data_IF_623764297705
#
_entry.id   IF_623764297705
#
_cell.length_a   1.000
_cell.length_b   1.000
_cell.length_c   1.000
_cell.angle_alpha   90.00
_cell.angle_beta   90.00
_cell.angle_gamma   90.00
#
_symmetry.space_group_name_H-M   'P 1'
#
loop_
_entity.id
_entity.type
_entity.pdbx_description
1 polymer ?
#
# COMPACT_ATOMS: atom_id res chain seq x y z
N UNK A 1 1.14 11.69 31.10
CA UNK A 1 0.61 12.31 30.28
C UNK A 1 -0.17 11.84 29.48
N UNK A 2 -1.39 11.56 28.88
CA UNK A 2 -2.57 10.99 27.75
C UNK A 2 -1.45 10.43 26.71
N UNK A 3 -1.36 9.02 26.40
CA UNK A 3 -0.57 8.65 25.44
C UNK A 3 -0.94 9.54 24.09
N UNK A 4 0.03 9.97 23.46
CA UNK A 4 -0.08 10.32 22.26
C UNK A 4 -1.24 9.76 21.35
N UNK A 5 -1.37 8.17 21.44
CA UNK A 5 -2.03 7.68 20.59
C UNK A 5 -3.36 7.64 20.84
N UNK A 6 -3.90 8.49 22.29
CA UNK A 6 -5.08 8.80 22.15
C UNK A 6 -5.59 9.43 21.54
N UNK A 7 -4.68 11.32 21.25
CA UNK A 7 -4.66 12.56 20.31
C UNK A 7 -4.89 12.16 19.22
N UNK A 8 -5.01 10.61 18.38
CA UNK A 8 -5.54 10.35 16.90
C UNK A 8 -4.43 11.14 16.07
N UNK A 9 -2.93 11.20 16.72
CA UNK A 9 -1.67 11.80 15.75
C UNK A 9 -1.52 10.52 14.99
N UNK A 10 -1.82 10.77 13.64
CA UNK A 10 -1.44 10.02 12.00
C UNK A 10 0.65 9.77 12.24
N UNK A 11 0.15 8.47 11.72
CA UNK A 11 1.45 7.32 11.91
C UNK A 11 2.75 8.25 11.81
N UNK A 12 2.27 8.40 10.40
CA UNK A 12 3.54 9.49 9.80
C UNK A 12 4.02 10.23 10.37
N UNK A 13 3.39 11.03 11.37
CA UNK A 13 4.28 12.65 12.00
C UNK A 13 4.42 12.02 13.28
N UNK A 14 4.60 10.84 13.61
CA UNK A 14 5.46 10.68 14.68
C UNK A 14 6.67 10.19 14.32
N UNK A 15 7.69 11.05 15.08
CA UNK A 15 8.78 10.10 14.81
C UNK A 15 9.21 8.82 14.74
N UNK A 16 9.65 8.23 13.98
CA UNK A 16 10.40 6.41 13.71
C UNK A 16 12.12 6.33 13.37
N UNK A 17 12.01 5.26 13.64
CA UNK A 17 13.49 4.75 12.58
C UNK A 17 12.57 2.75 12.36
N UNK A 18 13.19 2.83 11.15
CA UNK A 18 13.34 1.00 10.59
C UNK A 18 14.67 0.04 11.90
N UNK A 19 13.99 -0.02 12.28
CA UNK A 19 14.79 -1.35 12.66
C UNK A 19 15.15 -2.17 11.85
N UNK A 20 14.16 -2.88 10.96
CA UNK A 20 14.69 -3.59 10.74
C UNK A 20 13.93 -4.53 9.27
N UNK A 21 14.22 -5.03 8.43
CA UNK A 21 14.12 -5.99 7.69
C UNK A 21 13.76 -7.22 8.16
N UNK A 22 12.04 -7.94 7.33
CA UNK A 22 11.75 -9.37 7.60
C UNK A 22 11.21 -9.99 6.06
N UNK A 23 11.67 -10.80 5.87
CA UNK A 23 11.98 -11.15 4.30
C UNK A 23 12.83 -10.09 3.02
N UNK A 24 11.63 -9.86 2.13
CA UNK A 24 12.11 -9.24 0.90
C UNK A 24 11.76 -7.72 0.96
N UNK A 25 10.66 -7.59 1.87
CA UNK A 25 10.00 -6.44 1.37
C UNK A 25 8.91 -5.91 2.70
N UNK A 26 9.53 -6.42 3.96
CA UNK A 26 8.82 -6.09 4.89
C UNK A 26 9.97 -4.77 5.86
N UNK A 27 8.98 -4.15 6.63
CA UNK A 27 9.82 -2.99 7.42
C UNK A 27 9.51 -3.18 8.60
N UNK A 28 10.10 -3.48 9.85
CA UNK A 28 9.56 -3.22 11.15
C UNK A 28 9.91 -1.92 11.65
N UNK A 29 9.75 -1.16 12.31
CA UNK A 29 9.76 0.41 12.37
C UNK A 29 9.76 0.74 13.98
N UNK A 30 10.26 1.30 14.72
CA UNK A 30 9.76 1.51 15.92
C UNK A 30 9.53 3.23 16.21
N UNK A 31 8.37 3.46 16.80
CA UNK A 31 7.98 4.67 16.96
C UNK A 31 8.06 5.60 18.12
N UNK A 32 8.63 6.76 18.23
CA UNK A 32 8.91 7.42 19.55
C UNK A 32 8.04 8.68 20.12
N UNK A 33 7.03 8.88 20.45
CA UNK A 33 6.20 9.57 20.48
C UNK A 33 6.70 10.58 21.77
N UNK A 34 7.64 10.53 22.25
CA UNK A 34 7.97 11.54 23.06
C UNK A 34 8.86 12.28 22.65
N UNK A 35 9.40 12.12 21.25
CA UNK A 35 9.90 12.81 20.61
C UNK A 35 8.86 13.66 19.42
N UNK A 36 7.91 13.66 19.48
CA UNK A 36 6.44 14.21 18.89
C UNK A 36 6.57 15.87 18.90
N UNK A 37 6.70 16.28 18.37
CA UNK A 37 6.36 18.11 17.91
C UNK A 37 5.56 18.61 17.14
N UNK A 38 4.19 19.18 16.97
CA UNK A 38 3.31 19.55 16.04
C UNK A 38 4.28 20.78 15.36
N UNK A 39 4.04 19.98 14.34
CA UNK A 39 4.52 21.18 12.91
C UNK A 39 6.24 20.52 12.60
N UNK A 40 6.57 19.89 13.18
CA UNK A 40 8.06 19.30 12.83
C UNK A 40 7.84 18.15 12.06
N UNK A 41 9.10 18.29 11.27
CA UNK A 41 9.61 16.92 10.46
C UNK A 41 9.60 15.88 11.63
N UNK A 42 8.89 14.74 11.18
CA UNK A 42 9.00 13.23 12.22
C UNK A 42 10.80 13.01 12.06
N UNK A 43 11.62 13.48 11.51
CA UNK A 43 12.93 12.71 11.38
C UNK A 43 13.54 13.02 12.91
N UNK A 44 14.29 12.08 13.66
CA UNK A 44 15.09 11.39 14.82
C UNK A 44 16.32 12.40 14.88
N UNK A 45 16.49 13.28 15.71
CA UNK A 45 17.74 13.75 15.82
C UNK A 45 18.62 12.85 15.73
N UNK A 46 20.06 13.25 15.18
CA UNK A 46 21.28 12.29 15.38
C UNK A 46 22.02 11.72 16.59
N UNK A 47 21.77 12.86 17.22
CA UNK A 47 22.20 12.49 19.03
C UNK A 47 21.31 11.69 19.42
N UNK A 48 20.15 11.63 19.23
CA UNK A 48 18.67 10.66 19.90
C UNK A 48 18.89 9.13 19.20
N UNK A 49 19.98 9.31 17.75
CA UNK A 49 19.48 8.78 16.92
C UNK A 49 21.09 7.47 16.89
N UNK A 50 21.97 8.14 18.19
CA UNK A 50 23.16 7.93 18.82
C UNK A 50 22.88 6.92 19.92
N UNK A 51 22.05 7.70 20.90
CA UNK A 51 21.51 7.30 21.91
C UNK A 51 20.64 5.88 21.96
N UNK A 52 19.95 5.33 20.75
CA UNK A 52 18.81 4.53 20.48
C UNK A 52 19.89 3.40 20.40
N UNK A 53 21.69 3.98 19.27
CA UNK A 53 22.06 2.45 19.20
C UNK A 53 22.62 2.39 20.11
N UNK A 54 23.78 2.68 20.88
CA UNK A 54 24.54 2.71 21.61
C UNK A 54 24.21 2.27 23.43
N UNK A 55 23.08 3.38 23.56
CA UNK A 55 22.43 2.82 25.28
C UNK A 55 21.45 1.61 24.62
N UNK A 56 20.43 1.64 23.71
CA UNK A 56 19.84 0.48 23.88
C UNK A 56 19.75 -0.70 22.68
N UNK A 57 19.60 -0.42 21.54
CA UNK A 57 19.88 -1.54 20.64
C UNK A 57 21.28 -2.46 20.72
N UNK A 58 22.25 -1.90 20.70
CA UNK A 58 23.96 -2.64 20.55
C UNK A 58 23.47 -3.73 22.04
N UNK A 59 23.16 -2.55 23.12
CA UNK A 59 23.57 -3.56 24.17
C UNK A 59 22.52 -4.43 24.57
N UNK A 60 21.41 -4.63 23.68
CA UNK A 60 20.25 -5.64 24.19
C UNK A 60 20.66 -6.66 23.15
N UNK A 61 21.01 -6.52 21.81
CA UNK A 61 21.49 -7.36 20.95
C UNK A 61 22.60 -8.12 21.56
N UNK A 62 23.64 -7.14 22.09
CA UNK A 62 25.11 -8.19 23.04
C UNK A 62 24.54 -9.06 23.97
N UNK A 63 23.43 -8.49 24.60
CA UNK A 63 23.33 -9.14 25.76
C UNK A 63 22.17 -10.51 25.44
N UNK A 64 21.97 -10.71 24.69
CA UNK A 64 21.00 -11.93 24.14
C UNK A 64 21.64 -12.64 23.20
N UNK A 65 22.64 -12.26 22.22
CA UNK A 65 23.53 -13.08 21.72
C UNK A 65 24.70 -12.21 21.45
N UNK A 66 25.31 -13.33 22.56
CA UNK A 66 27.05 -12.40 22.98
C UNK A 66 27.76 -12.95 21.89
N UNK A 67 27.37 -13.79 20.45
CA UNK A 67 27.94 -14.42 19.72
C UNK A 67 27.95 -13.08 18.78
N UNK A 68 27.12 -12.40 18.58
CA UNK A 68 27.08 -11.31 17.55
C UNK A 68 27.90 -10.25 17.62
N UNK A 69 28.34 -10.16 19.41
CA UNK A 69 29.04 -8.80 19.85
C UNK A 69 30.02 -8.21 18.51
N UNK A 70 30.71 -9.10 18.14
CA UNK A 70 31.68 -8.44 17.18
C UNK A 70 31.25 -7.60 15.62
N UNK A 71 29.66 -8.43 15.43
CA UNK A 71 28.67 -8.01 14.09
C UNK A 71 28.47 -6.65 14.25
N UNK A 72 28.18 -6.01 15.15
CA UNK A 72 27.33 -5.31 15.80
C UNK A 72 28.70 -3.62 16.30
N UNK A 73 28.79 -2.48 15.23
CA UNK A 73 29.93 -1.72 15.07
C UNK A 73 29.57 -1.01 16.94
N UNK A 74 30.58 -0.74 17.52
CA UNK A 74 30.69 -0.21 19.11
C UNK A 74 29.81 1.26 18.84
N UNK A 75 29.65 2.51 17.77
CA UNK A 75 29.32 3.74 18.13
C UNK A 75 28.56 3.50 16.63
N UNK A 76 27.65 4.47 17.13
CA UNK A 76 26.35 4.94 15.72
C UNK A 76 26.84 5.29 14.48
N UNK A 77 28.15 6.13 14.83
CA UNK A 77 29.11 7.17 13.86
C UNK A 77 29.85 5.43 13.22
N UNK A 78 30.42 5.02 13.64
CA UNK A 78 30.92 4.08 12.62
C UNK A 78 30.20 3.06 11.88
N UNK A 79 28.89 2.53 12.54
CA UNK A 79 27.83 2.13 11.72
C UNK A 79 27.31 2.98 10.64
N UNK A 80 27.02 3.97 10.86
CA UNK A 80 26.65 5.18 9.62
C UNK A 80 27.65 5.16 8.24
N UNK A 81 29.18 4.96 9.03
CA UNK A 81 30.14 5.10 7.91
C UNK A 81 29.80 3.57 6.85
N UNK A 82 29.81 2.67 7.47
CA UNK A 82 29.62 1.03 7.05
C UNK A 82 28.23 1.13 6.17
N UNK A 83 27.04 1.70 6.45
CA UNK A 83 25.83 1.87 6.04
C UNK A 83 25.55 2.96 5.14
N UNK A 84 26.79 3.86 4.82
CA UNK A 84 26.36 4.91 3.45
C UNK A 84 27.22 4.75 2.31
N UNK A 85 26.89 4.73 0.99
CA UNK A 85 27.61 4.57 0.08
C UNK A 85 28.44 5.84 -0.47
N UNK A 86 29.67 5.68 -1.08
CA UNK A 86 29.76 6.82 -1.76
C UNK A 86 29.43 8.33 -2.15
N UNK A 87 27.84 8.14 -2.56
CA UNK A 87 27.20 9.61 -2.76
C UNK A 87 26.42 9.86 -1.22
N UNK A 88 26.16 9.11 -0.45
CA UNK A 88 25.98 9.23 0.98
C UNK A 88 24.42 8.94 0.99
N UNK A 89 24.52 7.98 0.60
CA UNK A 89 22.40 7.05 0.27
C UNK A 89 22.58 6.11 1.74
N UNK A 90 21.83 6.08 2.32
CA UNK A 90 22.01 5.25 3.21
C UNK A 90 21.15 3.18 2.98
N UNK A 91 22.34 2.23 3.33
CA UNK A 91 21.58 1.03 2.50
C UNK A 91 21.53 0.55 3.65
N UNK A 92 20.47 -0.47 4.16
CA UNK A 92 20.14 -1.10 5.20
C UNK A 92 21.28 -2.24 5.21
N UNK A 93 21.96 -2.23 6.62
CA UNK A 93 22.84 -3.37 6.84
C UNK A 93 22.22 -4.69 6.70
N UNK A 94 23.13 -5.74 6.50
CA UNK A 94 22.85 -6.73 6.41
C UNK A 94 23.01 -8.14 7.67
N UNK A 95 23.07 -7.79 9.23
CA UNK A 95 23.53 -8.99 10.45
C UNK A 95 21.44 -9.04 10.60
N UNK A 96 22.13 -10.22 10.61
CA UNK A 96 20.52 -11.04 10.25
C UNK A 96 20.51 -11.17 12.17
N UNK A 97 19.10 -11.20 12.77
CA UNK A 97 19.05 -11.46 14.38
C UNK A 97 18.29 -12.31 14.60
N UNK A 98 18.97 -13.75 15.52
CA UNK A 98 17.77 -14.90 15.47
C UNK A 98 16.71 -14.52 15.76
N UNK A 99 15.47 -15.35 14.97
CA UNK A 99 14.48 -15.19 15.13
C UNK A 99 13.76 -15.40 16.87
N UNK A 100 14.19 -16.58 17.19
CA UNK A 100 13.82 -17.02 18.18
C UNK A 100 13.94 -15.95 19.32
N UNK A 101 14.71 -15.24 19.28
CA UNK A 101 15.75 -14.03 20.06
C UNK A 101 14.42 -12.80 20.25
N UNK A 102 13.78 -12.23 18.77
CA UNK A 102 12.98 -11.42 18.65
C UNK A 102 12.12 -10.82 19.77
N UNK A 103 11.23 -11.68 20.85
CA UNK A 103 10.17 -11.34 21.22
C UNK A 103 11.01 -10.83 22.67
N UNK A 104 12.19 -11.25 22.76
CA UNK A 104 13.14 -11.14 23.88
C UNK A 104 13.66 -9.26 23.73
N UNK A 105 14.39 -9.83 22.66
CA UNK A 105 14.88 -8.42 22.02
C UNK A 105 14.08 -7.14 22.21
N UNK A 106 12.45 -7.00 21.47
CA UNK A 106 11.45 -6.61 21.44
C UNK A 106 11.51 -5.89 22.94
N UNK A 107 10.99 -6.65 23.73
CA UNK A 107 10.86 -6.29 25.17
C UNK A 107 11.69 -5.41 25.69
N UNK A 108 13.01 -6.13 25.64
CA UNK A 108 14.51 -5.28 26.24
C UNK A 108 14.40 -3.96 25.69
N UNK A 109 14.09 -3.88 24.69
CA UNK A 109 14.75 -2.55 23.64
C UNK A 109 13.51 -1.55 24.43
N UNK A 110 12.02 -1.91 24.47
CA UNK A 110 11.39 -1.11 25.00
C UNK A 110 11.29 -0.89 26.69
N UNK A 111 11.91 -1.85 27.51
CA UNK A 111 12.88 -1.33 29.00
C UNK A 111 13.66 -0.50 29.05
N UNK A 112 14.50 -0.76 27.47
CA UNK A 112 15.50 0.36 28.02
C UNK A 112 15.01 1.91 27.20
N UNK A 113 14.65 2.10 26.01
CA UNK A 113 13.26 3.22 25.59
C UNK A 113 13.04 4.14 27.31
N UNK A 114 12.18 3.15 27.80
CA UNK A 114 11.73 3.65 28.76
C UNK A 114 12.55 4.88 29.82
N UNK A 115 14.18 4.04 30.25
CA UNK A 115 15.26 4.89 30.77
C UNK A 115 15.83 5.81 30.32
N UNK A 116 15.42 5.84 28.67
CA UNK A 116 16.05 7.25 28.04
C UNK A 116 14.72 8.57 27.74
N UNK A 117 15.57 9.73 27.90
CA UNK A 117 14.17 10.63 27.99
C UNK A 117 14.05 11.29 26.47
N UNK A 118 12.89 10.98 26.38
CA UNK A 118 11.91 11.47 25.03
C UNK A 118 11.68 10.22 24.24
N UNK A 119 12.23 8.84 24.68
CA UNK A 119 12.13 7.57 24.24
C UNK A 119 10.80 7.00 24.74
N UNK A 120 10.05 7.39 25.59
CA UNK A 120 9.15 6.74 26.54
C UNK A 120 8.13 6.50 25.36
N UNK A 121 7.61 5.09 25.65
CA UNK A 121 6.40 4.83 25.17
C UNK A 121 6.43 4.93 23.90
N UNK A 122 7.73 4.31 23.57
CA UNK A 122 8.13 3.96 22.21
C UNK A 122 7.19 2.45 21.79
N UNK A 123 6.71 1.99 20.36
CA UNK A 123 6.11 1.15 19.74
C UNK A 123 6.31 0.53 18.78
N UNK A 124 6.17 -0.66 18.59
CA UNK A 124 6.72 -1.25 16.90
C UNK A 124 5.25 -1.29 15.96
N UNK A 125 5.96 -1.06 15.07
CA UNK A 125 5.01 -0.93 13.64
C UNK A 125 5.21 -2.27 12.86
N UNK A 126 4.64 -2.86 12.02
CA UNK A 126 4.95 -3.57 11.46
C UNK A 126 4.58 -3.26 9.65
N UNK A 127 5.22 -2.82 8.54
CA UNK A 127 4.96 -2.57 7.49
C UNK A 127 5.37 -3.51 6.39
N UNK A 128 4.49 -3.77 6.07
CA UNK A 128 4.56 -4.81 4.87
C UNK A 128 3.70 -4.43 3.19
N UNK A 129 4.64 -4.23 2.44
CA UNK A 129 4.85 -3.88 1.10
C UNK A 129 4.47 -5.21 0.52
N UNK A 130 4.06 -4.65 -1.31
CA UNK A 130 4.23 -5.64 -1.74
C UNK A 130 3.48 -7.02 -2.34
N UNK A 131 2.80 -7.10 -1.19
CA UNK A 131 1.82 -8.63 -1.45
C UNK A 131 0.65 -8.40 -2.30
N UNK A 132 0.34 -7.32 -2.89
CA UNK A 132 -0.49 -7.07 -3.70
C UNK A 132 -0.12 -8.06 -4.79
N UNK A 133 -1.10 -8.93 -5.45
CA UNK A 133 -1.17 -9.76 -6.47
C UNK A 133 0.17 -10.95 -5.81
N UNK A 134 0.19 -11.38 -4.99
CA UNK A 134 0.90 -12.36 -4.36
C UNK A 134 0.35 -13.68 -4.05
N UNK A 135 -1.51 -13.76 -4.04
CA UNK A 135 -2.29 -14.89 -4.43
C UNK A 135 -2.98 -14.82 -5.78
N UNK A 136 -3.26 -15.70 -6.39
CA UNK A 136 -4.59 -15.86 -7.70
C UNK A 136 -5.30 -16.86 -7.33
N UNK A 137 -6.51 -17.17 -6.87
CA UNK A 137 -7.09 -18.12 -6.76
C UNK A 137 -9.09 -18.03 -6.99
N UNK A 138 -9.43 -18.81 -7.28
CA UNK A 138 -10.98 -19.17 -7.64
C UNK A 138 -12.00 -18.37 -6.43
N UNK A 139 -12.16 -17.12 -6.79
CA UNK A 139 -12.68 -16.63 -5.54
C UNK A 139 -14.07 -17.76 -4.92
N UNK A 140 -14.87 -18.85 -5.88
CA UNK A 140 -15.72 -19.57 -5.53
C UNK A 140 -15.04 -21.20 -4.86
N UNK A 141 -13.87 -21.46 -4.72
CA UNK A 141 -13.05 -22.16 -4.01
C UNK A 141 -12.89 -21.78 -2.32
N UNK A 142 -13.72 -22.28 -1.49
CA UNK A 142 -13.37 -21.59 0.11
C UNK A 142 -11.94 -22.34 0.23
N UNK A 143 -11.54 -23.23 -0.04
CA UNK A 143 -9.91 -23.71 0.32
C UNK A 143 -9.11 -22.68 -0.15
N UNK A 144 -8.69 -22.50 -1.63
CA UNK A 144 -8.04 -21.99 -2.03
C UNK A 144 -8.37 -20.07 -1.82
N UNK A 145 -9.68 -19.88 -1.12
CA UNK A 145 -9.40 -18.24 -0.54
C UNK A 145 -8.60 -18.23 1.06
N UNK A 146 -8.98 -19.64 1.48
CA UNK A 146 -8.87 -19.60 3.08
C UNK A 146 -6.66 -20.10 3.03
N UNK A 147 -6.30 -20.75 1.95
CA UNK A 147 -4.25 -20.74 1.40
C UNK A 147 -4.19 -19.59 0.87
N UNK A 148 -4.82 -18.58 0.51
CA UNK A 148 -4.47 -17.16 0.22
C UNK A 148 -4.46 -16.36 0.96
N UNK A 149 -5.41 -16.37 1.81
CA UNK A 149 -4.81 -15.85 3.44
C UNK A 149 -4.07 -16.01 4.18
N UNK A 150 -3.38 -17.35 4.41
CA UNK A 150 -2.75 -17.53 5.23
C UNK A 150 -1.34 -17.79 4.61
N UNK A 151 -1.11 -17.63 3.50
CA UNK A 151 -0.01 -16.93 2.56
C UNK A 151 0.32 -15.63 2.91
N UNK A 152 -0.59 -14.49 2.93
CA UNK A 152 -0.72 -12.73 3.32
C UNK A 152 -0.47 -13.19 4.96
N UNK A 153 -0.73 -13.84 5.63
CA UNK A 153 -0.42 -13.52 7.02
C UNK A 153 0.90 -14.77 7.75
N UNK A 154 1.21 -15.47 7.18
CA UNK A 154 1.89 -16.02 7.04
C UNK A 154 2.91 -15.62 7.96
N UNK A 155 3.76 -13.95 8.22
CA UNK A 155 4.91 -13.57 8.99
C UNK A 155 4.11 -13.37 9.85
N UNK A 156 3.12 -13.23 10.35
CA UNK A 156 2.47 -13.24 11.64
C UNK A 156 2.22 -14.00 12.42
N UNK A 157 2.22 -13.94 13.43
CA UNK A 157 1.80 -14.99 14.96
C UNK A 157 0.14 -14.36 14.81
N UNK A 158 -0.54 -14.74 14.66
CA UNK A 158 -2.14 -14.47 14.22
C UNK A 158 -3.18 -14.86 15.57
N UNK A 159 -2.19 -15.57 16.70
CA UNK A 159 -2.82 -15.72 17.55
C UNK A 159 -2.58 -14.08 18.93
N UNK A 160 -2.12 -13.29 18.25
CA UNK A 160 -1.63 -12.17 19.12
C UNK A 160 -2.75 -10.82 18.45
N UNK A 161 -3.41 -11.09 17.15
CA UNK A 161 -3.99 -10.56 16.31
C UNK A 161 -5.30 -10.37 17.13
N UNK A 162 -5.87 -9.38 17.17
CA UNK A 162 -7.24 -8.98 17.59
C UNK A 162 -8.32 -9.06 15.99
N UNK A 163 -9.07 -10.08 15.24
CA UNK A 163 -9.60 -9.49 14.24
C UNK A 163 -10.83 -8.52 13.84
N UNK A 164 -11.26 -8.15 15.05
CA UNK A 164 -12.04 -6.65 14.88
C UNK A 164 -11.46 -5.72 15.16
N UNK A 165 -10.00 -5.10 15.46
CA UNK A 165 -9.00 -4.36 15.20
C UNK A 165 -8.67 -3.95 13.30
N UNK A 166 -8.62 -4.99 12.88
CA UNK A 166 -8.38 -5.20 11.68
C UNK A 166 -8.82 -5.35 10.40
N UNK A 167 -8.63 -4.65 8.97
CA UNK A 167 -9.20 -4.97 8.06
C UNK A 167 -8.79 -4.88 6.95
N UNK A 168 -9.21 -5.35 5.92
CA UNK A 168 -8.59 -5.99 4.93
C UNK A 168 -9.28 -5.32 3.60
N UNK A 169 -8.27 -5.54 2.61
CA UNK A 169 -8.89 -4.86 1.20
C UNK A 169 -8.94 -6.60 0.60
N UNK A 170 -10.22 -6.57 0.26
CA UNK A 170 -10.54 -7.94 -0.13
C UNK A 170 -10.98 -7.40 -2.08
N UNK A 171 -10.17 -8.33 -2.91
CA UNK A 171 -10.94 -8.21 -4.30
C UNK A 171 -10.91 -8.72 -5.02
N UNK A 172 -11.58 -8.51 -6.24
CA UNK A 172 -12.09 -9.81 -7.39
C UNK A 172 -11.36 -9.13 -8.32
N UNK A 173 -11.36 -9.78 -9.57
CA UNK A 173 -10.62 -8.96 -10.88
C UNK A 173 -11.27 -10.04 -11.87
N UNK A 174 -11.69 -9.03 -12.93
CA UNK A 174 -12.53 -9.71 -14.15
C UNK A 174 -11.54 -9.53 -15.49
N UNK A 175 -11.74 -10.44 -15.88
CA UNK A 175 -10.87 -10.59 -17.05
C UNK A 175 -11.44 -11.33 -18.48
N UNK A 176 -11.08 -10.53 -20.02
CA UNK A 176 -11.45 -11.31 -20.85
C UNK A 176 -10.47 -11.30 -22.08
N UNK A 177 -10.48 -12.17 -22.42
CA UNK A 177 -9.36 -12.76 -23.39
C UNK A 177 -9.15 -11.69 -25.01
N UNK A 178 -8.27 -11.21 -25.09
CA UNK A 178 -8.26 -10.40 -25.84
C UNK A 178 -8.85 -8.59 -26.08
N UNK A 179 -9.29 -8.75 -24.65
CA UNK A 179 -9.91 -7.34 -24.73
C UNK A 179 -9.52 -6.42 -22.92
N UNK A 180 -9.68 -4.76 -23.11
CA UNK A 180 -9.74 -4.41 -22.22
C UNK A 180 -10.96 -3.82 -21.26
N UNK A 181 -11.24 -3.97 -20.25
CA UNK A 181 -12.02 -3.27 -19.60
C UNK A 181 -12.31 -2.57 -18.93
N UNK A 182 -13.12 -1.64 -19.14
CA UNK A 182 -13.58 -0.66 -18.31
C UNK A 182 -14.60 -0.31 -17.64
N UNK A 183 -14.68 0.40 -16.60
CA UNK A 183 -15.66 0.62 -15.66
C UNK A 183 -16.54 1.74 -16.43
N UNK A 184 -17.81 1.96 -16.20
CA UNK A 184 -18.51 2.80 -17.06
C UNK A 184 -18.77 3.89 -15.73
N UNK A 185 -18.59 5.00 -16.02
CA UNK A 185 -19.10 5.95 -14.97
C UNK A 185 -20.16 5.77 -14.59
N UNK A 186 -21.25 5.70 -15.76
CA UNK A 186 -22.98 5.62 -14.89
C UNK A 186 -23.24 4.72 -14.50
N UNK A 187 -22.34 3.80 -14.20
CA UNK A 187 -22.41 2.02 -13.53
C UNK A 187 -22.53 2.34 -12.03
N UNK A 188 -21.42 3.23 -11.79
CA UNK A 188 -20.80 3.47 -10.22
C UNK A 188 -21.85 3.40 -9.22
N UNK A 189 -22.91 3.76 -9.60
CA UNK A 189 -24.39 3.90 -8.76
C UNK A 189 -24.93 2.36 -8.47
N UNK A 190 -24.83 1.70 -9.34
CA UNK A 190 -25.25 0.21 -9.27
C UNK A 190 -24.30 -0.37 -8.80
N UNK A 191 -22.85 0.15 -8.73
CA UNK A 191 -21.65 -1.05 -7.60
C UNK A 191 -22.18 -0.47 -6.37
N UNK A 192 -21.91 0.55 -6.11
CA UNK A 192 -22.63 1.04 -4.63
C UNK A 192 -23.77 0.25 -4.54
N UNK A 193 -24.96 0.06 -5.29
CA UNK A 193 -25.75 -0.88 -4.58
C UNK A 193 -25.60 -2.30 -4.37
N UNK A 194 -24.96 -2.71 -5.52
CA UNK A 194 -24.37 -4.16 -4.78
C UNK A 194 -23.48 -4.07 -3.61
N UNK A 195 -22.65 -3.08 -3.54
CA UNK A 195 -21.51 -3.44 -2.39
C UNK A 195 -22.22 -2.93 -1.37
N UNK A 196 -23.33 -2.12 -0.96
CA UNK A 196 -23.95 -1.31 0.00
C UNK A 196 -25.55 -2.07 -0.36
N UNK A 197 -25.74 -3.17 0.07
CA UNK A 197 -27.56 -3.59 0.10
C UNK A 197 -27.83 -3.24 0.62
N UNK A 198 -27.30 -2.66 2.04
CA UNK A 198 -28.29 -2.41 3.19
C UNK A 198 -28.50 -0.99 3.54
N UNK A 199 -28.01 0.06 2.10
CA UNK A 199 -28.00 1.00 2.08
C UNK A 199 -28.97 1.68 1.10
N UNK A 200 -30.41 2.27 1.16
CA UNK A 200 -31.48 2.65 1.09
C UNK A 200 -30.78 3.75 -0.04
N UNK A 201 -31.70 3.90 -1.85
CA UNK A 201 -30.87 4.37 -2.29
C UNK A 201 -30.64 6.09 -2.27
N UNK A 202 -31.53 6.79 -1.82
CA UNK A 202 -30.96 8.31 -1.71
C UNK A 202 -29.62 8.30 -0.51
N UNK A 203 -29.25 7.18 0.22
CA UNK A 203 -28.12 7.14 1.19
C UNK A 203 -26.61 7.14 -0.06
N UNK A 204 -27.28 5.78 -1.42
CA UNK A 204 -26.34 5.89 -2.15
C UNK A 204 -26.11 7.15 -2.83
N UNK A 205 -26.91 7.62 -3.68
CA UNK A 205 -26.96 8.75 -4.12
C UNK A 205 -25.82 10.04 -3.29
N UNK A 206 -26.28 10.43 -2.23
CA UNK A 206 -25.73 11.23 -1.36
C UNK A 206 -24.02 10.57 -1.47
N UNK A 207 -23.93 9.47 -1.38
CA UNK A 207 -22.01 9.06 -1.33
C UNK A 207 -21.55 9.82 -2.65
N UNK A 208 -22.32 9.12 -4.17
CA UNK A 208 -21.65 9.87 -5.22
C UNK A 208 -21.97 11.12 -5.12
N UNK A 209 -22.99 12.24 -4.87
CA UNK A 209 -22.74 13.83 -5.01
C UNK A 209 -21.65 14.45 -4.12
N UNK A 210 -21.10 13.28 -2.97
CA UNK A 210 -20.00 13.93 -2.22
C UNK A 210 -18.51 13.63 -2.68
N UNK A 211 -18.35 15.30 -2.90
CA UNK A 211 -16.66 15.33 -3.09
C UNK A 211 -15.82 14.83 -2.54
N UNK A 212 -15.90 14.07 -0.94
CA UNK A 212 -15.31 14.03 0.41
C UNK A 212 -15.46 12.46 0.20
N UNK A 213 -16.33 11.92 0.11
CA UNK A 213 -16.71 10.16 0.28
C UNK A 213 -16.36 9.73 -1.00
N UNK A 214 -16.58 10.04 -2.30
CA UNK A 214 -16.67 10.07 -4.20
C UNK A 214 -15.40 10.61 -4.58
N UNK A 215 -14.52 9.62 -5.50
CA UNK A 215 -13.40 10.25 -6.40
C UNK A 215 -13.77 9.23 -7.48
N UNK A 216 -14.68 9.65 -8.76
CA UNK A 216 -13.98 9.14 -9.96
C UNK A 216 -12.44 9.54 -10.08
N UNK A 217 -12.26 8.31 -10.85
CA UNK A 217 -10.86 7.81 -11.33
C UNK A 217 -10.89 7.91 -12.94
N UNK A 218 -11.20 9.08 -13.55
CA UNK A 218 -11.65 9.30 -15.00
C UNK A 218 -10.50 7.85 -15.92
N UNK A 219 -10.51 7.26 -16.96
CA UNK A 219 -9.55 6.87 -17.83
C UNK A 219 -9.57 7.85 -19.20
N UNK A 220 -7.58 8.21 -19.24
CA UNK A 220 -7.57 8.89 -20.54
C UNK A 220 -8.42 10.37 -20.03
N UNK A 221 -8.90 10.67 -19.71
CA UNK A 221 -9.72 11.80 -19.85
C UNK A 221 -10.97 11.51 -20.72
N UNK A 222 -11.75 10.29 -20.96
CA UNK A 222 -12.69 9.70 -21.38
C UNK A 222 -14.23 9.76 -20.02
N UNK A 223 -14.82 10.66 -20.58
CA UNK A 223 -16.09 11.02 -19.04
C UNK A 223 -17.02 9.80 -18.97
N UNK A 224 -17.13 9.19 -19.83
CA UNK A 224 -18.10 7.87 -19.59
C UNK A 224 -17.35 6.51 -19.28
N UNK A 225 -16.08 6.85 -18.96
CA UNK A 225 -14.91 5.48 -18.69
C UNK A 225 -14.00 6.22 -17.09
N UNK A 226 -14.14 5.34 -16.43
CA UNK A 226 -13.60 5.35 -15.30
C UNK A 226 -13.76 4.84 -13.96
N UNK A 227 -12.93 4.27 -13.24
CA UNK A 227 -12.92 4.16 -11.59
C UNK A 227 -13.73 4.80 -10.88
N UNK A 228 -13.80 4.16 -9.74
CA UNK A 228 -13.77 5.12 -8.74
C UNK A 228 -13.35 4.85 -7.30
N UNK A 229 -13.09 5.95 -6.41
CA UNK A 229 -12.94 5.51 -4.95
C UNK A 229 -14.36 5.85 -4.12
N UNK A 230 -14.33 5.24 -3.16
CA UNK A 230 -15.77 5.54 -2.55
C UNK A 230 -15.44 5.64 -0.55
N UNK A 231 -15.58 6.32 0.02
CA UNK A 231 -15.50 6.13 1.37
C UNK A 231 -16.88 6.32 2.30
N UNK A 232 -18.04 5.53 2.09
CA UNK A 232 -19.27 5.00 2.42
C UNK A 232 -19.63 6.09 3.87
N UNK A 233 -18.44 5.36 5.04
CA UNK A 233 -18.60 6.12 6.41
C UNK A 233 -19.81 5.91 6.70
N UNK A 234 -20.45 6.18 8.04
CA UNK A 234 -21.68 5.70 8.18
C UNK A 234 -22.38 4.90 7.49
N UNK A 235 -22.97 5.02 6.08
CA UNK A 235 -23.43 4.31 5.55
C UNK A 235 -23.02 2.88 5.04
N UNK A 236 -21.83 2.60 5.07
CA UNK A 236 -21.27 1.12 4.80
C UNK A 236 -21.39 0.76 5.92
N UNK A 237 -21.64 0.95 7.31
CA UNK A 237 -21.59 0.47 8.28
C UNK A 237 -22.38 -1.15 8.48
N UNK A 238 -23.35 -1.05 8.16
CA UNK A 238 -24.40 -2.49 8.24
C UNK A 238 -24.21 -3.00 7.42
N UNK A 239 -23.53 -3.38 6.36
CA UNK A 239 -22.42 -4.25 5.39
C UNK A 239 -21.10 -4.19 5.72
N UNK A 240 -20.78 -3.55 6.94
CA UNK A 240 -19.11 -3.96 7.15
C UNK A 240 -18.26 -3.20 6.00
N UNK A 241 -18.58 -2.16 5.07
CA UNK A 241 -18.04 -1.94 4.27
C UNK A 241 -16.89 -0.54 4.24
N UNK A 242 -15.84 -0.77 4.92
CA UNK A 242 -14.96 1.10 4.99
C UNK A 242 -14.81 1.54 3.99
N UNK A 243 -14.46 0.68 3.07
CA UNK A 243 -13.80 1.43 1.48
C UNK A 243 -13.98 0.50 0.59
N UNK A 244 -14.32 1.24 -0.67
CA UNK A 244 -14.41 1.01 -1.77
C UNK A 244 -13.80 1.34 -3.38
N UNK A 245 -13.01 0.77 -3.84
CA UNK A 245 -12.16 0.76 -5.09
C UNK A 245 -12.26 0.12 -6.50
N UNK A 246 -12.80 0.98 -7.53
CA UNK A 246 -13.08 0.01 -8.26
C UNK A 246 -12.33 0.60 -9.34
N UNK A 247 -11.15 -0.07 -10.39
CA UNK A 247 -9.88 0.19 -11.37
C UNK A 247 -9.86 -0.68 -12.06
N UNK A 248 -8.81 0.03 -13.05
CA UNK A 248 -8.54 -1.06 -13.93
C UNK A 248 -6.92 -0.93 -14.17
N UNK A 249 -6.49 -2.39 -14.70
CA UNK A 249 -5.07 -2.61 -14.39
C UNK A 249 -4.21 -2.31 -15.79
N UNK A 250 -4.55 -2.12 -16.96
CA UNK A 250 -4.01 -1.58 -18.50
C UNK A 250 -2.86 -0.42 -17.79
N UNK A 251 -3.24 0.55 -16.90
CA UNK A 251 -2.35 1.60 -16.25
C UNK A 251 -0.70 0.92 -16.28
N UNK A 252 -0.70 -0.93 -16.10
CA UNK A 252 1.04 -1.09 -16.10
C UNK A 252 1.58 -0.64 -17.69
N UNK A 253 1.09 -0.50 -18.21
CA UNK A 253 1.90 0.09 -19.77
C UNK A 253 1.82 1.34 -19.37
N UNK A 254 1.51 2.13 -18.58
CA UNK A 254 1.85 3.40 -18.60
C UNK A 254 2.68 4.03 -16.71
N UNK A 255 2.36 2.97 -16.14
CA UNK A 255 2.52 3.77 -14.62
C UNK A 255 4.23 3.44 -14.31
N UNK A 256 4.61 4.53 -14.06
CA UNK A 256 6.23 4.63 -13.71
C UNK A 256 6.46 5.05 -12.59
N UNK A 257 7.59 4.40 -11.69
CA UNK A 257 7.25 5.07 -10.19
C UNK A 257 8.26 5.85 -9.81
N UNK A 258 8.70 6.29 -10.69
CA UNK A 258 9.89 7.74 -11.09
C UNK A 258 9.36 8.36 -12.26
N UNK A 259 10.35 9.93 -12.48
CA UNK A 259 9.88 10.69 -13.25
C UNK A 259 10.14 10.12 -14.60
N UNK A 260 9.64 9.26 -15.34
CA UNK A 260 9.67 8.98 -16.93
C UNK A 260 8.98 9.84 -17.90
N UNK A 261 8.68 8.96 -19.14
CA UNK A 261 8.18 9.90 -20.12
C UNK A 261 6.33 9.91 -19.86
N UNK A 262 5.49 9.30 -19.04
CA UNK A 262 4.62 9.15 -18.79
C UNK A 262 4.48 10.26 -17.37
N UNK A 263 5.33 11.21 -17.00
CA UNK A 263 5.15 11.85 -15.78
C UNK A 263 4.29 13.25 -16.56
N UNK A 264 3.33 13.47 -15.27
CA UNK A 264 2.08 15.00 -16.23
C UNK A 264 3.21 16.41 -16.33
N UNK A 265 2.70 16.43 -17.52
CA UNK A 265 3.72 17.53 -18.34
C UNK A 265 3.58 18.66 -17.77
N UNK A 266 3.79 19.73 -18.02
CA UNK A 266 4.04 21.71 -17.54
C UNK A 266 3.97 22.50 -18.63
N UNK A 267 3.47 23.68 -18.07
CA UNK A 267 3.56 24.41 -19.83
C UNK A 267 4.71 24.75 -19.99
N UNK A 268 5.30 24.55 -19.18
CA UNK A 268 6.88 25.16 -20.04
C UNK A 268 7.99 23.91 -20.67
N UNK A 269 7.30 22.80 -20.89
CA UNK A 269 7.82 21.77 -21.62
C UNK A 269 7.16 22.21 -22.84
N UNK A 270 6.29 23.21 -23.64
CA UNK A 270 6.06 23.77 -24.44
C UNK A 270 7.02 24.82 -25.25
N UNK A 271 8.07 24.64 -24.52
CA UNK A 271 9.14 26.20 -25.09
C UNK A 271 10.25 25.89 -25.78
N UNK A 272 10.15 26.82 -26.78
CA UNK A 272 11.51 26.12 -27.84
C UNK A 272 12.33 25.38 -27.38
N UNK A 273 12.91 25.67 -26.11
CA UNK A 273 14.53 24.80 -25.38
C UNK A 273 13.73 23.20 -24.65
N UNK A 274 12.59 23.17 -24.66
CA UNK A 274 12.47 22.07 -24.14
C UNK A 274 11.30 21.21 -25.18
N UNK A 275 10.67 21.74 -26.53
CA UNK A 275 9.60 21.33 -26.85
C UNK A 275 10.24 19.87 -27.80
N UNK A 276 11.27 20.03 -28.28
CA UNK A 276 11.87 18.83 -29.24
C UNK A 276 12.48 17.71 -28.70
N UNK A 277 12.20 17.61 -26.74
CA UNK A 277 12.48 16.63 -25.91
C UNK A 277 10.77 16.31 -25.66
N UNK A 278 9.75 16.78 -25.85
CA UNK A 278 8.36 16.76 -25.52
C UNK A 278 8.12 15.92 -26.69
N UNK A 279 8.18 16.35 -28.00
CA UNK A 279 7.61 15.24 -29.35
C UNK A 279 8.34 13.85 -29.26
N UNK A 280 9.66 13.84 -29.29
CA UNK A 280 10.14 12.48 -29.24
C UNK A 280 9.50 11.75 -27.63
N UNK A 281 9.24 12.65 -26.68
CA UNK A 281 8.62 11.32 -25.18
C UNK A 281 7.49 11.10 -25.69
N UNK A 282 6.47 12.04 -26.61
CA UNK A 282 5.04 11.74 -27.31
C UNK A 282 5.47 10.60 -28.59
N UNK A 283 6.07 10.52 -29.36
CA UNK A 283 6.59 9.54 -30.26
C UNK A 283 6.85 8.48 -29.69
N UNK A 284 7.40 8.25 -29.07
CA UNK A 284 7.78 7.01 -27.73
C UNK A 284 6.62 6.24 -27.02
N UNK A 285 5.82 7.46 -26.21
CA UNK A 285 4.81 6.48 -25.83
C UNK A 285 3.71 6.44 -26.84
N UNK A 286 3.83 6.98 -28.35
CA UNK A 286 2.74 6.05 -29.39
C UNK A 286 3.12 4.62 -29.92
N UNK A 287 4.65 4.42 -29.53
CA UNK A 287 5.18 3.45 -29.77
C UNK A 287 4.50 2.51 -29.31
N UNK A 288 4.68 2.46 -27.88
CA UNK A 288 4.17 1.65 -26.97
C UNK A 288 2.93 1.59 -26.54
N UNK A 289 1.98 2.27 -27.18
CA UNK A 289 0.40 2.22 -27.03
C UNK A 289 0.57 0.90 -28.43
N UNK A 290 0.97 1.48 -29.92
CA UNK A 290 1.05 0.61 -30.90
C UNK A 290 1.05 -0.59 -30.65
N UNK A 291 2.51 -1.23 -29.83
CA UNK A 291 3.03 -2.15 -29.31
C UNK A 291 1.66 -2.97 -28.34
N UNK A 292 1.24 -2.31 -27.36
CA UNK A 292 0.15 -2.56 -26.53
C UNK A 292 -0.72 -2.91 -27.52
N UNK A 293 -1.33 -2.20 -28.09
CA UNK A 293 -2.46 -2.70 -29.33
C UNK A 293 -2.44 -3.89 -29.66
N UNK A 294 -1.76 -4.23 -30.42
CA UNK A 294 -1.51 -5.64 -31.33
C UNK A 294 0.36 -5.89 -31.26
N UNK A 295 1.12 -6.63 -30.70
CA UNK A 295 2.37 -7.39 -30.73
C UNK A 295 2.63 -8.50 -30.97
N UNK A 296 3.66 -8.67 -32.58
CA UNK A 296 3.46 -9.31 -32.78
C UNK A 296 4.83 -10.68 -32.01
N UNK A 297 3.64 -12.51 -31.99
CA UNK A 297 3.86 -13.47 -31.13
C UNK A 297 3.10 -13.20 -29.72
N UNK A 298 2.61 -11.95 -29.26
CA UNK A 298 2.22 -12.05 -27.83
C UNK A 298 0.33 -11.50 -27.97
N UNK A 299 0.01 -10.49 -28.90
CA UNK A 299 -1.34 -10.28 -29.33
C UNK A 299 -1.11 -8.68 -28.43
N UNK A 300 -2.50 -8.42 -28.38
CA UNK A 300 -2.70 -7.15 -27.66
C UNK A 300 -2.53 -6.99 -25.99
N UNK A 301 -1.98 -5.89 -25.18
CA UNK A 301 -1.97 -6.20 -24.34
C UNK A 301 -3.13 -5.61 -23.38
N UNK A 302 -3.64 -6.65 -22.66
CA UNK A 302 -4.62 -6.55 -21.79
C UNK A 302 -4.91 -5.57 -20.86
N UNK A 303 -6.27 -5.67 -20.16
CA UNK A 303 -6.47 -5.13 -18.91
C UNK A 303 -7.72 -5.26 -18.39
N UNK A 304 -7.41 -5.90 -17.56
CA UNK A 304 -8.63 -6.42 -16.07
C UNK A 304 -9.11 -5.26 -15.52
N UNK A 305 -10.23 -5.57 -15.17
CA UNK A 305 -11.40 -4.67 -14.47
C UNK A 305 -11.31 -5.18 -12.57
N UNK A 306 -10.71 -4.38 -11.89
CA UNK A 306 -10.77 -4.60 -10.46
C UNK A 306 -11.44 -3.75 -9.68
N UNK A 307 -12.23 -4.95 -8.41
CA UNK A 307 -13.40 -4.01 -7.45
C UNK A 307 -12.88 -4.43 -6.41
N UNK A 308 -12.24 -3.83 -5.33
CA UNK A 308 -11.89 -4.10 -3.89
C UNK A 308 -12.72 -3.55 -3.26
N UNK A 309 -13.07 -4.03 -1.63
CA UNK A 309 -13.61 -3.70 -0.96
C UNK A 309 -12.59 -3.54 0.17
N UNK A 310 -12.41 -2.58 1.56
CA UNK A 310 -12.05 -2.94 2.43
C UNK A 310 -13.22 -3.67 3.70
N UNK A 311 -12.88 -4.03 4.63
CA UNK A 311 -13.76 -5.02 5.36
C UNK A 311 -13.28 -5.52 6.51
N UNK A 312 -13.63 -5.19 7.63
CA UNK A 312 -12.95 -6.39 8.74
C UNK A 312 -12.65 -7.88 8.52
N UNK A 313 -11.52 -7.89 9.65
CA UNK A 313 -10.69 -9.24 8.72
C UNK A 313 -11.61 -10.72 8.85
N UNK A 314 -12.42 -10.73 10.21
CA UNK A 314 -13.30 -11.85 10.21
C UNK A 314 -14.16 -12.19 8.63
N UNK A 315 -14.20 -11.11 8.14
CA UNK A 315 -15.24 -11.19 6.94
C UNK A 315 -14.08 -11.64 5.66
N UNK A 316 -12.87 -11.62 5.60
CA UNK A 316 -11.77 -11.35 4.81
C UNK A 316 -12.37 -12.47 3.28
N UNK A 317 -12.61 -13.38 4.02
CA UNK A 317 -12.86 -15.59 3.42
C UNK A 317 -14.63 -15.27 2.90
N UNK A 318 -15.50 -14.36 3.20
CA UNK A 318 -16.62 -14.62 2.86
C UNK A 318 -17.49 -13.36 1.98
N UNK A 319 -16.99 -12.31 1.61
CA UNK A 319 -17.58 -10.92 1.12
C UNK A 319 -16.85 -11.21 -0.55
N UNK A 320 -17.37 -10.41 -1.32
CA UNK A 320 -16.94 -10.21 -2.79
C UNK A 320 -16.99 -11.57 -3.55
N UNK A 321 -17.22 -12.66 -3.38
CA UNK A 321 -17.55 -14.17 -3.81
C UNK A 321 -17.54 -13.64 -5.24
N UNK A 322 -18.24 -13.71 -5.89
CA UNK A 322 -18.74 -12.88 -7.48
C UNK A 322 -19.93 -11.93 -7.66
N UNK A 323 -19.75 -11.21 -8.58
CA UNK A 323 -20.38 -10.05 -8.78
C UNK A 323 -21.40 -10.62 -9.80
N UNK A 324 -22.78 -10.21 -9.82
CA UNK A 324 -23.82 -10.81 -10.48
C UNK A 324 -23.51 -10.16 -12.16
N UNK A 325 -23.74 -10.99 -13.14
CA UNK A 325 -23.78 -11.08 -14.59
C UNK A 325 -24.78 -9.64 -14.99
N UNK A 326 -25.53 -9.09 -14.40
CA UNK A 326 -26.49 -8.03 -14.68
C UNK A 326 -25.47 -7.32 -14.15
N UNK A 327 -24.77 -6.55 -13.13
CA UNK A 327 -24.22 -6.36 -12.51
C UNK A 327 -23.12 -5.72 -13.21
N UNK A 328 -22.34 -6.44 -13.79
CA UNK A 328 -20.94 -6.82 -14.52
C UNK A 328 -21.63 -5.96 -16.02
N UNK A 329 -23.20 -6.35 -16.64
CA UNK A 329 -23.62 -6.02 -17.78
C UNK A 329 -23.58 -4.48 -18.20
N UNK A 330 -24.16 -3.57 -16.39
CA UNK A 330 -24.46 -2.52 -16.17
C UNK A 330 -23.45 -1.52 -16.31
N UNK A 331 -22.50 -1.95 -16.07
CA UNK A 331 -21.31 -1.91 -15.23
C UNK A 331 -19.58 -1.90 -15.76
N UNK A 332 -19.56 -2.70 -16.72
CA UNK A 332 -18.61 -2.99 -17.72
C UNK A 332 -18.27 -2.66 -19.03
N UNK A 333 -17.74 -2.25 -19.77
CA UNK A 333 -17.51 -2.10 -21.24
C UNK A 333 -16.30 -2.87 -21.59
N UNK A 334 -15.99 -3.48 -22.32
CA UNK A 334 -14.91 -4.54 -23.15
C UNK A 334 -14.34 -3.55 -24.65
N UNK A 335 -13.28 -3.67 -24.68
CA UNK A 335 -13.12 -2.92 -26.24
C UNK A 335 -11.98 -4.08 -26.74
N UNK A 336 -11.71 -4.52 -27.96
CA UNK A 336 -10.93 -5.11 -28.89
C UNK A 336 -9.42 -4.80 -28.01
N UNK A 337 -8.27 -5.00 -27.73
CA UNK A 337 -7.10 -4.20 -27.58
C UNK A 337 -6.76 -3.02 -28.65
N UNK A 338 -6.43 -3.67 -29.62
CA UNK A 338 -5.76 -3.01 -30.95
C UNK A 338 -6.65 -1.78 -30.81
N UNK A 339 -8.10 -1.41 -30.77
CA UNK A 339 -8.90 -0.38 -30.91
C UNK A 339 -8.63 0.37 -29.90
N UNK A 340 -8.59 -0.13 -28.27
CA UNK A 340 -8.09 0.84 -26.91
C UNK A 340 -6.55 1.27 -27.19
N UNK A 341 -5.90 1.03 -26.71
CA UNK A 341 -4.53 1.09 -27.36
C UNK A 341 -4.18 1.76 -28.58
#
# INVERSE_FOLDING_TARGET
MPSILSKGIPLHRIPNTALGKVDRRHITRIFFPGLYCQGQNPAIPPEKMATIYEKCLRPAVVSLNPVDRSRWPITYSTAMTLYRDQKGHFHFGTVDFPSHLLNQLGNKLLEMFQMQDGLQDAFFVHELRGTKGASHHDPCDAGARRSALDTVFHFFDLSLVRPEDWVVDIGLEIQHEGHILQWLTKGHRRLLQFLLPSSAEHKIDSILASQTQYHCDLSAQLEDLGGFRALPGSRGKDDKVHYINAYTTDKCATYQLHDGIFKRRQAWHLFPANIGKLVKDLERMAEIFRVCGNSPNVGGHEGNARLEIRVPFGLADKVLLQIPDSVIQDTLVTFDCKIFW
#
